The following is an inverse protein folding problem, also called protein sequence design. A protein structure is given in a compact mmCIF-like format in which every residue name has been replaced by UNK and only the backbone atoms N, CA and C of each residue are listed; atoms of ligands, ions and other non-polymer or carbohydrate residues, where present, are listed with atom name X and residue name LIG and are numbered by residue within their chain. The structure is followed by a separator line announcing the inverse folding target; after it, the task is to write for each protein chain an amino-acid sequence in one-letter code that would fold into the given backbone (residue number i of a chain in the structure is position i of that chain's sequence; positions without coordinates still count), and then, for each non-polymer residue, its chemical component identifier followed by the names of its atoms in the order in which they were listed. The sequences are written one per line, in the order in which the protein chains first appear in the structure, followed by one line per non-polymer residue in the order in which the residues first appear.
data_IF_516606422353
#
_entry.id   IF_516606422353
#
_cell.length_a   1.000
_cell.length_b   1.000
_cell.length_c   1.000
_cell.angle_alpha   90.00
_cell.angle_beta   90.00
_cell.angle_gamma   90.00
#
_symmetry.space_group_name_H-M   'P 1'
#
loop_
_entity.id
_entity.type
_entity.pdbx_description
1 polymer ?
#
# COMPACT_ATOMS: atom_id res chain seq x y z
N UNK A 1 -13.14 15.03 14.98
CA UNK A 1 -12.06 15.23 15.27
C UNK A 1 -11.90 13.02 15.10
N UNK A 2 -10.24 13.14 14.08
CA UNK A 2 -9.81 11.54 13.64
C UNK A 2 -8.91 11.47 14.93
N UNK A 3 -10.00 10.34 15.67
CA UNK A 3 -9.67 9.69 16.86
C UNK A 3 -9.16 8.60 16.25
N UNK A 4 -7.64 8.21 17.76
CA UNK A 4 -7.09 7.05 17.65
C UNK A 4 -7.18 6.16 19.24
N UNK A 5 -7.64 4.68 18.99
CA UNK A 5 -8.00 3.73 20.34
C UNK A 5 -6.70 3.28 20.39
N UNK A 6 -6.00 3.02 21.74
CA UNK A 6 -4.81 2.48 22.12
C UNK A 6 -4.67 1.38 21.30
N UNK A 7 -5.96 0.52 20.93
CA UNK A 7 -5.68 -0.80 20.82
C UNK A 7 -5.92 -0.75 19.36
N UNK A 8 -6.21 0.65 18.43
CA UNK A 8 -6.17 0.51 17.33
C UNK A 8 -4.68 0.75 16.98
N UNK A 9 -4.47 1.20 17.29
CA UNK A 9 -2.50 1.80 17.18
C UNK A 9 -1.31 0.76 17.46
N UNK A 10 -1.92 -0.27 18.56
CA UNK A 10 -1.43 -1.50 18.96
C UNK A 10 -1.77 -2.87 17.31
N UNK A 11 -2.76 -2.33 17.08
CA UNK A 11 -3.11 -3.48 16.11
C UNK A 11 -2.50 -3.23 14.95
N UNK A 12 -2.61 -1.55 14.74
CA UNK A 12 -1.36 -0.95 13.13
C UNK A 12 -0.23 -1.34 13.16
N UNK A 13 0.69 -1.39 14.40
CA UNK A 13 1.90 -1.72 14.63
C UNK A 13 2.00 -3.29 14.50
N UNK A 14 1.35 -3.90 14.97
CA UNK A 14 1.44 -5.50 14.97
C UNK A 14 1.30 -5.73 13.38
N UNK A 15 0.13 -5.44 12.71
CA UNK A 15 -0.05 -6.04 11.29
C UNK A 15 1.14 -5.29 10.62
N UNK A 16 1.48 -3.73 10.93
CA UNK A 16 2.73 -3.68 9.82
C UNK A 16 4.54 -4.03 10.59
N UNK A 17 4.46 -4.71 11.26
CA UNK A 17 5.83 -5.35 12.04
C UNK A 17 5.60 -6.82 11.03
N UNK A 18 4.42 -7.45 11.40
CA UNK A 18 3.81 -8.77 10.70
C UNK A 18 4.45 -9.04 9.33
N UNK A 19 4.15 -8.32 8.60
CA UNK A 19 3.87 -7.85 7.08
C UNK A 19 4.67 -7.87 6.06
N UNK A 20 5.48 -6.93 6.98
CA UNK A 20 6.74 -6.69 6.50
C UNK A 20 8.05 -7.45 6.83
N UNK A 21 7.50 -8.45 7.80
CA UNK A 21 8.64 -9.29 8.16
C UNK A 21 8.58 -10.47 6.81
N UNK A 22 6.92 -10.44 6.99
CA UNK A 22 6.47 -11.78 6.03
C UNK A 22 6.89 -11.19 4.37
N UNK A 23 6.66 -9.75 4.09
CA UNK A 23 7.79 -9.98 2.57
C UNK A 23 8.99 -9.80 2.81
N UNK A 24 9.55 -9.35 3.43
CA UNK A 24 11.10 -9.79 4.05
C UNK A 24 11.80 -10.82 3.89
N UNK A 25 10.70 -11.98 4.19
CA UNK A 25 11.19 -13.17 4.21
C UNK A 25 11.12 -13.73 2.99
N UNK A 26 9.76 -13.86 2.00
CA UNK A 26 9.12 -13.99 1.09
C UNK A 26 9.88 -13.71 0.03
N UNK A 27 10.91 -12.56 0.25
CA UNK A 27 11.81 -12.13 -1.02
C UNK A 27 13.49 -12.80 -0.52
N UNK A 28 13.47 -12.83 0.59
CA UNK A 28 15.27 -13.29 0.86
C UNK A 28 15.22 -14.50 1.59
N UNK A 29 14.24 -15.46 1.75
CA UNK A 29 14.36 -16.41 2.86
C UNK A 29 14.37 -16.62 3.86
N UNK A 30 15.81 -17.17 4.21
CA UNK A 30 15.97 -17.12 5.76
C UNK A 30 17.95 -17.18 6.09
N UNK A 31 18.05 -16.15 4.92
CA UNK A 31 19.60 -15.23 4.62
C UNK A 31 19.07 -14.18 5.33
N UNK A 32 19.87 -14.38 6.65
CA UNK A 32 20.25 -13.08 7.62
C UNK A 32 20.43 -11.89 6.90
N UNK A 33 21.70 -11.81 5.98
CA UNK A 33 22.34 -10.86 5.36
C UNK A 33 21.40 -10.08 4.48
N UNK A 34 20.18 -11.17 3.72
CA UNK A 34 19.18 -10.68 2.60
C UNK A 34 18.22 -9.92 3.49
N UNK A 35 17.94 -10.19 4.77
CA UNK A 35 16.60 -10.08 5.55
C UNK A 35 16.91 -8.69 6.16
N UNK A 36 18.16 -8.37 6.51
CA UNK A 36 18.90 -7.16 7.19
C UNK A 36 18.58 -6.04 6.02
N UNK A 37 18.53 -6.71 4.85
CA UNK A 37 19.51 -5.72 3.60
C UNK A 37 18.12 -4.96 2.92
N UNK A 38 16.89 -5.74 2.80
CA UNK A 38 15.52 -5.32 2.28
C UNK A 38 14.42 -4.69 3.56
N UNK A 39 14.91 -5.44 4.45
CA UNK A 39 14.07 -4.51 5.48
C UNK A 39 13.40 -3.45 5.69
N UNK A 40 14.34 -2.41 5.23
CA UNK A 40 13.82 -1.44 5.48
C UNK A 40 13.04 -0.54 4.36
N UNK A 41 13.35 -1.63 2.83
CA UNK A 41 12.90 -1.29 1.91
C UNK A 41 11.33 -1.85 1.97
N UNK A 42 11.22 -2.71 2.78
CA UNK A 42 9.99 -3.77 2.70
C UNK A 42 9.30 -2.48 3.73
N UNK A 43 9.67 -2.19 5.00
CA UNK A 43 9.15 -1.45 6.14
C UNK A 43 8.68 -0.10 5.35
N UNK A 44 9.31 1.00 4.61
CA UNK A 44 8.87 1.55 3.98
C UNK A 44 7.81 1.41 2.38
N UNK A 45 8.73 0.89 1.75
CA UNK A 45 7.50 0.50 0.47
C UNK A 45 5.94 -0.58 0.72
N UNK A 46 6.11 -1.21 1.45
CA UNK A 46 5.08 -2.21 1.44
C UNK A 46 4.14 -1.51 2.99
N UNK A 47 5.13 -1.80 3.74
CA UNK A 47 4.50 -0.93 5.06
C UNK A 47 3.92 -0.14 5.51
N UNK A 48 4.43 0.88 5.15
CA UNK A 48 3.82 2.52 5.05
C UNK A 48 2.66 2.60 3.68
N UNK A 49 2.77 1.77 2.90
CA UNK A 49 1.89 1.81 1.99
C UNK A 49 0.78 1.07 2.79
N UNK A 50 0.52 -0.11 3.07
CA UNK A 50 -0.39 -0.62 4.33
C UNK A 50 -0.81 0.42 5.12
N UNK A 51 -0.04 0.87 5.71
CA UNK A 51 -0.71 1.71 6.63
C UNK A 51 -1.61 2.59 5.95
N UNK A 52 -1.13 3.75 5.17
CA UNK A 52 -1.28 4.79 4.37
C UNK A 52 -3.12 4.42 4.01
N UNK A 53 -2.60 3.30 3.39
CA UNK A 53 -4.47 2.61 2.75
C UNK A 53 -5.59 2.45 3.49
N UNK A 54 -5.10 2.21 5.16
CA UNK A 54 -5.79 1.76 6.00
C UNK A 54 -6.39 2.97 6.61
N UNK A 55 -5.33 4.01 6.80
CA UNK A 55 -5.21 5.17 7.63
C UNK A 55 -6.76 6.00 6.31
N UNK A 56 -6.34 5.65 5.25
CA UNK A 56 -7.07 6.82 3.90
C UNK A 56 -8.77 6.24 4.48
N UNK A 57 -9.22 5.04 4.17
CA UNK A 57 -10.32 4.42 4.60
C UNK A 57 -11.02 5.01 6.15
N UNK A 58 -10.25 4.62 6.97
CA UNK A 58 -10.67 5.46 8.12
C UNK A 58 -10.80 6.87 7.90
N UNK A 59 -10.08 7.72 7.24
CA UNK A 59 -9.99 9.46 7.08
C UNK A 59 -11.05 9.55 6.27
N UNK A 60 -11.80 8.80 5.31
CA UNK A 60 -12.70 9.13 4.47
C UNK A 60 -14.50 8.34 5.49
N UNK A 61 -13.86 7.57 6.40
CA UNK A 61 -15.23 7.07 7.15
C UNK A 61 -15.52 8.24 8.33
N UNK A 62 -14.74 8.64 9.13
CA UNK A 62 -14.85 9.88 9.94
C UNK A 62 -14.92 11.20 9.62
N UNK A 63 -14.49 11.43 7.91
CA UNK A 63 -14.95 12.86 7.48
C UNK A 63 -16.43 12.66 7.23
N UNK A 64 -17.72 11.45 6.50
CA UNK A 64 -18.71 11.31 6.79
C UNK A 64 -19.52 11.18 8.13
N UNK A 65 -18.90 11.57 9.18
CA UNK A 65 -19.55 11.33 10.78
C UNK A 65 -19.59 9.74 11.10
N UNK A 66 -18.95 8.87 10.41
CA UNK A 66 -18.93 7.22 10.91
C UNK A 66 -17.55 7.44 12.03
N UNK A 67 -17.61 6.48 13.25
CA UNK A 67 -16.84 6.08 14.39
C UNK A 67 -16.08 4.64 13.01
N UNK A 68 -14.82 4.90 13.15
CA UNK A 68 -13.99 3.73 12.23
C UNK A 68 -13.12 3.55 12.56
N UNK A 69 -12.49 2.41 13.49
CA UNK A 69 -11.08 1.52 13.56
C UNK A 69 -10.43 0.64 13.00
N UNK A 70 -9.38 0.80 12.69
CA UNK A 70 -8.59 -0.69 12.37
C UNK A 70 -8.22 -1.62 13.07
N UNK A 71 -8.99 -2.92 12.88
CA UNK A 71 -8.48 -3.87 13.68
C UNK A 71 -7.75 -4.99 12.80
N UNK A 72 -6.93 -5.57 13.56
CA UNK A 72 -5.99 -6.79 12.94
C UNK A 72 -6.59 -7.71 12.96
N UNK A 73 -6.16 -8.50 11.54
CA UNK A 73 -7.11 -10.13 11.98
C UNK A 73 -5.59 -11.13 12.04
N UNK A 74 -5.62 -11.71 13.80
CA UNK A 74 -4.62 -12.61 13.82
C UNK A 74 -4.08 -13.80 13.20
N UNK A 75 -5.28 -14.42 12.57
CA UNK A 75 -5.50 -16.02 11.79
C UNK A 75 -4.55 -15.13 10.45
N UNK A 76 -5.18 -14.29 9.85
CA UNK A 76 -4.42 -13.46 8.34
C UNK A 76 -3.08 -12.82 8.21
N UNK A 77 -2.73 -12.94 9.45
CA UNK A 77 -1.33 -12.21 9.84
C UNK A 77 -0.23 -13.77 9.83
N UNK A 78 -1.06 -14.62 10.58
CA UNK A 78 -0.41 -16.24 10.95
C UNK A 78 -0.25 -16.81 9.13
N UNK A 79 -1.45 -16.63 8.53
CA UNK A 79 -0.99 -16.66 7.17
C UNK A 79 -0.33 -16.11 6.14
N UNK A 80 -0.10 -14.97 6.63
CA UNK A 80 0.91 -13.99 5.42
C UNK A 80 2.35 -14.65 6.00
N UNK A 81 2.53 -14.88 7.56
CA UNK A 81 3.86 -15.51 8.09
C UNK A 81 4.17 -16.96 6.93
N UNK A 82 2.99 -18.25 7.41
CA UNK A 82 3.05 -18.88 6.70
C UNK A 82 3.40 -19.06 5.49
N UNK A 83 2.88 -18.41 4.69
CA UNK A 83 2.82 -18.32 3.01
C UNK A 83 4.22 -17.72 2.57
N UNK A 84 4.58 -16.65 3.83
CA UNK A 84 6.19 -16.19 2.76
C UNK A 84 7.12 -17.03 3.17
N UNK A 85 7.50 -18.35 3.70
CA UNK A 85 8.23 -19.29 3.54
C UNK A 85 8.23 -19.90 2.11
N UNK A 86 6.76 -19.92 1.34
CA UNK A 86 7.00 -20.70 0.10
C UNK A 86 6.91 -19.69 -1.03
N UNK A 87 7.74 -18.72 -0.76
CA UNK A 87 7.89 -17.52 -1.81
C UNK A 87 6.67 -16.27 -2.17
N UNK A 88 5.44 -16.85 -1.18
CA UNK A 88 4.35 -15.91 -1.55
C UNK A 88 3.85 -15.30 -0.50
N UNK A 89 3.40 -13.44 -0.62
CA UNK A 89 2.53 -13.80 0.73
C UNK A 89 1.09 -12.94 0.48
N UNK A 90 0.42 -14.45 1.18
CA UNK A 90 -1.05 -13.65 1.00
C UNK A 90 -1.70 -12.80 2.39
N UNK A 91 -1.00 -11.64 2.48
CA UNK A 91 -0.94 -10.21 3.25
C UNK A 91 -2.38 -9.90 3.57
N UNK A 92 -3.33 -10.77 4.35
CA UNK A 92 -4.57 -10.57 4.98
C UNK A 92 -4.25 -9.65 6.75
N UNK A 93 -3.95 -8.59 6.38
CA UNK A 93 -3.61 -7.69 8.08
C UNK A 93 -4.61 -7.36 8.58
N UNK A 94 -5.98 -6.99 8.49
CA UNK A 94 -7.02 -6.44 9.17
C UNK A 94 -7.98 -6.01 7.77
N UNK A 95 -8.71 -5.17 8.52
CA UNK A 95 -9.89 -3.89 8.09
C UNK A 95 -9.90 -2.86 8.88
N UNK A 96 -10.57 -1.62 8.74
CA UNK A 96 -11.13 -0.40 9.11
C UNK A 96 -12.44 -0.81 9.47
N UNK A 97 -12.85 -1.09 10.36
CA UNK A 97 -14.25 -1.05 11.06
C UNK A 97 -15.19 -0.05 11.31
N UNK A 98 -15.95 -0.28 10.51
CA UNK A 98 -16.72 0.99 10.67
C UNK A 98 -18.21 0.80 11.91
N UNK A 99 -18.23 1.63 12.69
CA UNK A 99 -19.43 1.25 13.73
C UNK A 99 -20.63 2.20 12.81
N UNK A 100 -21.64 1.64 12.66
CA UNK A 100 -22.62 1.85 12.00
C UNK A 100 -23.75 0.64 11.63
N UNK A 101 -24.95 0.99 12.14
CA UNK A 101 -25.59 -0.15 11.69
C UNK A 101 -26.48 -0.22 9.92
N UNK A 102 -26.16 1.06 9.59
CA UNK A 102 -26.43 1.16 8.12
C UNK A 102 -25.59 1.94 7.55
N UNK A 103 -24.97 1.46 6.30
CA UNK A 103 -23.93 2.84 5.68
C UNK A 103 -24.69 2.56 4.31
N UNK A 104 -24.93 3.91 3.64
CA UNK A 104 -25.08 3.80 2.32
C UNK A 104 -24.11 3.42 1.32
N UNK A 105 -24.85 2.70 -0.20
CA UNK A 105 -23.79 1.94 -1.15
C UNK A 105 -23.03 2.99 -1.10
N UNK A 106 -23.04 4.16 -1.44
CA UNK A 106 -22.40 5.49 -1.64
C UNK A 106 -21.11 5.88 -1.06
N UNK A 107 -21.17 6.00 0.67
CA UNK A 107 -20.74 6.35 1.44
C UNK A 107 -19.49 4.83 1.20
N UNK A 108 -19.87 3.69 1.80
CA UNK A 108 -19.54 2.09 1.36
C UNK A 108 -18.16 2.35 0.22
N UNK A 109 -19.02 2.72 -1.10
CA UNK A 109 -18.17 2.82 -2.37
C UNK A 109 -17.00 3.89 -2.33
N UNK A 110 -17.06 4.57 -1.64
CA UNK A 110 -16.34 6.65 -1.16
C UNK A 110 -15.43 6.07 -0.06
N UNK A 111 -15.68 5.24 0.58
CA UNK A 111 -14.58 4.45 1.77
C UNK A 111 -13.78 3.80 1.18
N UNK A 112 -13.97 2.38 0.16
CA UNK A 112 -13.66 1.87 -0.16
C UNK A 112 -12.58 2.15 -1.10
N UNK A 113 -12.71 3.31 -2.36
CA UNK A 113 -11.59 4.04 -2.95
C UNK A 113 -10.96 4.68 -2.39
N UNK A 114 -11.58 5.35 -1.34
CA UNK A 114 -10.06 5.98 -0.26
C UNK A 114 -8.70 5.10 -0.32
N UNK A 115 -8.48 3.89 0.02
CA UNK A 115 -7.38 3.19 0.03
C UNK A 115 -7.10 2.84 -1.09
N UNK A 116 -7.11 2.69 -2.39
CA UNK A 116 -6.54 2.92 -3.44
C UNK A 116 -6.11 3.92 -4.40
N UNK A 117 -6.91 4.81 -3.74
CA UNK A 117 -6.07 6.80 -4.10
C UNK A 117 -5.08 6.88 -3.06
N UNK A 118 -5.38 6.49 -2.02
CA UNK A 118 -3.82 6.40 -0.51
C UNK A 118 -3.07 5.83 -1.58
N UNK A 119 -2.98 4.44 -1.78
CA UNK A 119 -1.67 4.44 -2.59
C UNK A 119 -1.28 4.91 -3.55
N UNK A 120 -1.91 5.50 -4.57
CA UNK A 120 -1.61 5.83 -6.08
C UNK A 120 -1.00 7.00 -5.63
N UNK A 121 -1.67 7.99 -4.71
CA UNK A 121 -0.94 9.14 -4.10
C UNK A 121 0.63 8.80 -3.77
N UNK A 122 0.90 8.24 -2.69
CA UNK A 122 2.03 7.63 -2.13
C UNK A 122 3.10 6.94 -2.82
N UNK A 123 2.48 6.28 -4.24
CA UNK A 123 3.28 5.89 -5.22
C UNK A 123 3.93 7.29 -6.11
N UNK A 124 3.45 7.60 -6.35
CA UNK A 124 3.49 9.32 -7.09
C UNK A 124 4.30 9.81 -6.03
N UNK A 125 4.15 9.65 -5.14
CA UNK A 125 5.23 10.53 -3.96
C UNK A 125 6.56 9.81 -4.23
N UNK A 126 6.13 8.50 -3.74
CA UNK A 126 7.54 7.64 -4.11
C UNK A 126 8.42 7.97 -5.35
N UNK A 127 7.86 8.18 -6.54
CA UNK A 127 8.24 8.35 -7.58
C UNK A 127 9.11 9.47 -8.01
N UNK A 128 8.39 10.80 -7.15
CA UNK A 128 8.94 12.19 -6.91
C UNK A 128 10.34 12.15 -6.38
N UNK A 129 9.92 11.36 -5.21
CA UNK A 129 11.43 11.27 -4.05
C UNK A 129 12.46 10.46 -4.72
N UNK A 130 12.10 9.40 -5.64
CA UNK A 130 13.43 9.01 -6.59
C UNK A 130 13.56 9.55 -7.67
N UNK A 131 13.36 10.71 -8.18
CA UNK A 131 13.31 11.86 -9.33
C UNK A 131 14.36 12.39 -8.74
N UNK A 132 14.30 12.99 -7.80
CA UNK A 132 14.97 14.24 -6.80
C UNK A 132 16.34 13.72 -6.18
N UNK A 133 16.64 12.67 -5.92
CA UNK A 133 17.64 11.82 -5.40
C UNK A 133 18.46 11.61 -6.28
N UNK A 134 18.19 10.98 -7.35
CA UNK A 134 18.80 10.24 -8.89
C UNK A 134 20.28 10.88 -8.84
N UNK A 135 19.98 11.88 -8.75
CA UNK A 135 21.42 12.48 -9.43
C UNK A 135 22.00 12.14 -8.26
N UNK A 136 22.04 12.55 -7.11
CA UNK A 136 23.00 12.58 -5.79
C UNK A 136 23.47 11.19 -5.16
N UNK A 137 22.92 9.96 -6.46
CA UNK A 137 22.94 8.49 -5.70
C UNK A 137 24.53 8.31 -5.73
N UNK A 138 25.10 8.62 -6.53
CA UNK A 138 26.33 8.49 -6.61
C UNK A 138 27.33 8.95 -5.71
N UNK A 139 26.94 9.50 -4.89
CA UNK A 139 27.77 10.78 -3.88
C UNK A 139 27.19 10.34 -2.13
N UNK A 140 26.53 9.46 -2.06
CA UNK A 140 26.59 9.02 -0.58
C UNK A 140 25.44 7.95 -0.70
N UNK A 141 25.46 6.62 -0.11
CA UNK A 141 24.53 5.82 0.36
C UNK A 141 23.39 5.69 1.05
N UNK A 142 22.78 6.72 1.75
CA UNK A 142 21.81 6.95 1.70
C UNK A 142 20.75 8.09 0.68
N UNK A 143 21.39 8.16 0.00
CA UNK A 143 20.86 8.53 -1.22
C UNK A 143 20.57 7.61 -2.25
N UNK A 144 21.61 6.62 -2.43
CA UNK A 144 21.51 5.51 -3.29
C UNK A 144 20.12 4.46 -2.12
N UNK A 145 20.17 4.60 -0.80
CA UNK A 145 19.38 3.83 -0.13
C UNK A 145 17.49 4.16 -0.87
N UNK A 146 17.84 5.57 -0.44
CA UNK A 146 16.23 6.64 -0.81
C UNK A 146 15.51 6.35 -2.04
N UNK A 147 16.30 6.24 -3.08
CA UNK A 147 15.96 6.26 -4.38
C UNK A 147 15.67 4.64 -4.49
N UNK A 148 16.38 3.65 -3.95
CA UNK A 148 16.05 2.44 -4.23
C UNK A 148 14.51 1.98 -3.27
N UNK A 149 14.78 2.21 -2.09
CA UNK A 149 13.06 2.58 -1.07
C UNK A 149 12.21 2.89 -2.12
N UNK A 150 13.04 4.33 -2.80
CA UNK A 150 11.29 4.82 -3.93
C UNK A 150 10.88 4.10 -4.73
N UNK A 151 11.90 3.61 -5.62
CA UNK A 151 11.41 3.06 -6.88
C UNK A 151 10.56 1.70 -6.30
N UNK A 152 10.91 1.41 -5.53
CA UNK A 152 10.55 0.04 -5.14
C UNK A 152 8.98 0.13 -4.46
N UNK A 153 9.13 1.51 -3.84
CA UNK A 153 7.77 2.01 -3.00
C UNK A 153 6.72 2.35 -4.19
N UNK A 154 7.25 3.02 -5.12
CA UNK A 154 6.22 3.48 -6.30
C UNK A 154 5.16 1.80 -7.21
N UNK A 155 6.55 0.92 -7.18
CA UNK A 155 6.24 -0.20 -8.03
C UNK A 155 5.04 -1.05 -6.84
N UNK A 156 5.47 -1.31 -5.74
CA UNK A 156 4.30 -1.90 -4.86
C UNK A 156 3.13 -1.51 -4.59
N UNK A 157 3.40 0.13 -4.00
CA UNK A 157 2.19 1.10 -3.97
C UNK A 157 1.04 0.98 -5.60
N UNK A 158 1.31 0.77 -6.76
CA UNK A 158 1.31 1.08 -7.63
C UNK A 158 0.17 -0.21 -8.11
N UNK A 159 1.08 -1.84 -7.64
CA UNK A 159 0.48 -2.82 -7.71
C UNK A 159 -0.40 -3.41 -6.78
N UNK A 160 -0.67 -2.20 -5.25
CA UNK A 160 -1.70 -2.39 -4.25
C UNK A 160 -2.76 -1.79 -4.70
N UNK A 161 -2.71 -0.89 -5.16
CA UNK A 161 -4.20 0.34 -5.75
C UNK A 161 -4.75 -0.49 -7.04
N UNK A 162 -3.91 -1.25 -7.86
CA UNK A 162 -4.46 -1.85 -8.98
C UNK A 162 -5.35 -3.21 -7.83
N UNK A 163 -4.65 -3.60 -7.65
CA UNK A 163 -5.10 -5.20 -6.95
C UNK A 163 -6.21 -5.13 -6.22
N UNK A 164 -6.24 -4.12 -4.83
CA UNK A 164 -7.57 -3.64 -4.74
C UNK A 164 -8.45 -2.98 -5.10
N UNK A 165 -8.47 -2.73 -6.67
CA UNK A 165 -9.71 -2.11 -7.26
C UNK A 165 -10.05 -2.84 -8.13
N UNK A 166 -9.10 -4.71 -8.25
CA UNK A 166 -10.05 -5.64 -8.86
C UNK A 166 -11.63 -6.23 -8.36
N UNK A 167 -12.27 -6.18 -9.22
CA UNK A 167 -14.03 -6.56 -8.42
C UNK A 167 -14.37 -7.47 -7.98
N UNK A 168 -13.59 -8.16 -6.99
CA UNK A 168 -13.82 -9.84 -6.40
C UNK A 168 -13.59 -9.82 -4.91
N UNK A 169 -14.56 -10.68 -4.44
CA UNK A 169 -14.17 -10.75 -2.77
C UNK A 169 -14.44 -9.90 -1.99
N UNK A 170 -13.61 -9.97 -0.82
CA UNK A 170 -13.49 -8.57 -0.24
C UNK A 170 -12.51 -7.62 -0.73
N UNK A 171 -12.11 -7.32 -1.63
CA UNK A 171 -11.36 -6.06 -2.34
C UNK A 171 -12.54 -4.66 -2.11
N UNK A 172 -11.36 -3.61 -2.41
CA UNK A 172 -12.47 -2.62 -2.69
C UNK A 172 -13.19 -2.28 -3.80
N UNK A 173 -12.17 -2.53 -4.51
CA UNK A 173 -12.96 -2.48 -6.19
C UNK A 173 -14.66 -3.08 -6.12
N UNK A 174 -14.66 -3.97 -5.69
CA UNK A 174 -16.10 -4.63 -5.80
C UNK A 174 -17.56 -3.39 -4.80
N UNK A 175 -17.62 -2.77 -3.94
CA UNK A 175 -18.01 -1.68 -3.02
C UNK A 175 -17.99 -0.21 -4.33
N UNK A 176 -16.66 -0.46 -4.81
CA UNK A 176 -16.62 1.05 -5.53
C UNK A 176 -17.60 0.86 -7.08
N UNK A 177 -17.74 -0.70 -7.75
CA UNK A 177 -18.45 -0.60 -8.76
C UNK A 177 -19.76 -0.65 -8.38
N UNK A 178 -20.09 -1.35 -7.36
CA UNK A 178 -21.45 -1.18 -6.88
C UNK A 178 -21.83 0.67 -6.64
N UNK A 179 -21.32 1.11 -6.12
CA UNK A 179 -21.48 2.71 -5.97
C UNK A 179 -21.22 2.91 -7.04
N UNK A 180 -20.41 3.44 -7.74
CA UNK A 180 -20.06 3.78 -8.81
C UNK A 180 -19.33 3.44 -10.54
N UNK A 181 -19.84 2.46 -11.28
CA UNK A 181 -19.15 1.96 -12.28
C UNK A 181 -18.06 2.94 -13.34
N UNK A 182 -18.32 4.33 -13.57
CA UNK A 182 -17.62 5.21 -14.12
C UNK A 182 -16.24 5.43 -12.85
N UNK A 183 -16.33 5.59 -11.69
CA UNK A 183 -15.64 6.04 -10.71
C UNK A 183 -14.98 4.73 -10.37
N UNK A 184 -15.14 3.64 -10.49
CA UNK A 184 -14.57 2.15 -10.52
C UNK A 184 -13.48 2.30 -11.80
N UNK A 185 -14.18 2.36 -13.56
CA UNK A 185 -13.38 2.11 -14.32
C UNK A 185 -12.40 3.32 -14.77
N UNK A 186 -12.74 4.41 -13.98
CA UNK A 186 -11.63 5.65 -14.06
C UNK A 186 -10.36 5.34 -13.12
N UNK A 187 -10.82 4.41 -12.08
CA UNK A 187 -9.81 4.81 -10.87
C UNK A 187 -8.76 3.63 -11.19
N UNK A 188 -9.44 2.21 -11.85
CA UNK A 188 -8.81 1.20 -11.82
C UNK A 188 -7.72 1.05 -12.95
N UNK A 189 -8.08 1.98 -14.25
CA UNK A 189 -7.19 2.07 -15.37
C UNK A 189 -6.24 3.20 -14.76
N UNK A 190 -6.52 4.41 -13.91
CA UNK A 190 -5.33 4.86 -13.32
C UNK A 190 -4.15 3.91 -12.73
N UNK A 191 -4.85 3.25 -11.94
CA UNK A 191 -4.14 1.97 -10.93
C UNK A 191 -3.14 1.36 -12.06
N UNK A 192 -4.28 0.49 -12.80
CA UNK A 192 -3.50 -0.41 -13.75
C UNK A 192 -2.55 0.06 -14.68
N UNK A 193 -2.65 0.95 -14.84
CA UNK A 193 -1.59 2.03 -16.08
C UNK A 193 -0.30 2.27 -15.04
N UNK A 194 -0.60 2.46 -13.75
CA UNK A 194 0.92 3.06 -13.07
C UNK A 194 1.88 1.84 -12.58
N UNK A 195 0.78 0.40 -12.65
CA UNK A 195 1.55 -0.75 -12.27
C UNK A 195 1.91 -1.09 -13.73
N UNK A 196 1.34 -1.18 -14.73
CA UNK A 196 1.63 -1.50 -15.65
C UNK A 196 3.18 -1.04 -16.71
N UNK A 197 3.13 0.43 -16.07
CA UNK A 197 4.17 1.39 -16.62
C UNK A 197 5.68 0.64 -15.87
N UNK A 198 5.11 0.90 -14.02
CA UNK A 198 5.98 -0.36 -13.48
C UNK A 198 6.87 -1.69 -13.82
N UNK A 199 5.54 -2.25 -14.50
CA UNK A 199 6.42 -3.41 -14.88
C UNK A 199 6.89 -3.82 -16.44
N UNK A 200 6.60 -2.67 -17.12
CA UNK A 200 7.19 -3.20 -18.26
C UNK A 200 8.43 -2.03 -18.85
N UNK A 201 8.30 -0.80 -17.91
CA UNK A 201 9.35 0.24 -18.45
C UNK A 201 10.15 0.26 -17.02
N UNK A 202 10.03 0.06 -15.68
CA UNK A 202 10.95 -0.22 -14.57
C UNK A 202 10.83 1.44 -13.98
N UNK A 203 10.74 1.20 -12.81
CA UNK A 203 10.40 2.18 -12.06
C UNK A 203 11.88 3.28 -11.80
N UNK A 204 13.08 2.37 -12.44
CA UNK A 204 14.44 3.53 -12.23
C UNK A 204 13.78 4.51 -13.82
N UNK A 205 13.73 3.34 -14.70
CA UNK A 205 13.50 3.99 -16.24
C UNK A 205 12.87 5.22 -16.20
N UNK A 206 11.73 5.39 -15.89
CA UNK A 206 10.84 5.84 -15.54
C UNK A 206 11.49 6.77 -15.25
N UNK A 207 12.07 7.46 -13.55
CA UNK A 207 12.90 8.59 -13.00
C UNK A 207 14.01 8.80 -13.83
N UNK A 208 14.85 7.82 -15.16
CA UNK A 208 15.29 8.80 -15.10
C UNK A 208 14.78 9.29 -16.80
N UNK A 209 13.47 8.87 -17.24
CA UNK A 209 12.94 9.58 -18.13
C UNK A 209 12.91 11.16 -17.78
N UNK A 210 12.12 11.22 -16.56
CA UNK A 210 11.32 12.51 -15.41
C UNK A 210 12.98 13.16 -15.46
N UNK A 211 14.17 12.87 -15.04
CA UNK A 211 15.47 13.76 -14.98
C UNK A 211 15.56 14.26 -16.07
N UNK A 212 15.53 13.60 -17.48
CA UNK A 212 16.08 14.16 -18.73
C UNK A 212 15.46 15.09 -18.92
N UNK A 213 14.05 15.32 -18.60
CA UNK A 213 13.33 16.28 -19.43
C UNK A 213 13.00 17.43 -18.10
N UNK A 214 13.93 18.05 -17.09
CA UNK A 214 14.52 18.71 -16.75
C UNK A 214 15.71 19.23 -16.62
#
# INVERSE_FOLDING_TARGET
MFSYTKNEIRDLIIAFIVITIAFAVSNVGLSIYGFISILPIVMVGVGVGFMYRELGHKYVAMKYGYMAEFKMYPIGLLIALATAFIGWVFAAAGAVKIHADNISEEITGKISVAGPMANMSLAIIFLLIAALVYPYTAYSRLFELTYLISTVGFSVNSFLAAFNLFPVYTLDGLNVIKWNKGVWFITFVLAITMMLLSIFIGAENMVRLIVDLV
#
